data_IF_915929641538
#
_entry.id   IF_915929641538
#
_cell.length_a   1.000
_cell.length_b   1.000
_cell.length_c   1.000
_cell.angle_alpha   90.00
_cell.angle_beta   90.00
_cell.angle_gamma   90.00
#
_symmetry.space_group_name_H-M   'P 1'
#
loop_
_entity.id
_entity.type
_entity.pdbx_description
1 polymer ?
#
# COMPACT_ATOMS: atom_id res chain seq x y z
N UNK A 1 9.40 -9.77 -1.41
CA UNK A 1 9.25 -8.92 -0.45
C UNK A 1 8.57 -7.89 -1.11
N UNK A 2 8.77 -6.86 0.43
CA UNK A 2 8.14 -5.51 0.19
C UNK A 2 7.66 -5.13 -0.99
N UNK A 3 9.17 -4.56 -1.37
CA UNK A 3 9.87 -3.75 -2.34
C UNK A 3 9.26 -4.70 -3.63
N UNK A 4 9.45 -5.75 -4.11
CA UNK A 4 8.47 -6.61 -5.26
C UNK A 4 6.94 -6.43 -5.24
N UNK A 5 6.51 -6.13 -3.92
CA UNK A 5 4.56 -5.71 -4.04
C UNK A 5 4.65 -4.50 -4.41
N UNK A 6 5.66 -3.54 -4.26
CA UNK A 6 5.01 -2.03 -4.47
C UNK A 6 5.60 -1.59 -5.91
N UNK A 7 6.96 -2.60 -6.38
CA UNK A 7 7.03 -2.46 -7.67
C UNK A 7 5.86 -3.04 -8.56
N UNK A 8 5.41 -4.10 -8.61
CA UNK A 8 4.31 -4.82 -9.02
C UNK A 8 2.80 -3.60 -9.46
N UNK A 9 2.69 -3.17 -7.99
CA UNK A 9 1.53 -1.94 -8.42
C UNK A 9 1.88 -1.02 -8.85
N UNK A 10 3.31 -0.78 -8.66
CA UNK A 10 3.12 0.93 -9.47
C UNK A 10 3.33 0.55 -10.65
N UNK A 11 3.91 -1.40 -11.48
CA UNK A 11 3.80 -1.16 -13.16
C UNK A 11 2.18 -1.37 -13.38
N UNK A 12 1.31 -2.21 -12.02
CA UNK A 12 -0.44 -2.35 -12.91
C UNK A 12 -0.58 -0.55 -13.04
N UNK A 13 -0.03 0.40 -11.92
CA UNK A 13 -1.18 1.64 -12.01
C UNK A 13 -0.38 2.43 -13.31
N UNK A 14 0.69 1.77 -13.97
CA UNK A 14 1.19 2.59 -15.31
C UNK A 14 0.16 1.91 -16.51
N UNK A 15 0.24 1.05 -16.16
CA UNK A 15 -1.54 0.25 -16.91
C UNK A 15 -2.96 0.66 -16.87
N UNK A 16 -2.70 1.38 -16.09
CA UNK A 16 -4.36 1.95 -16.09
C UNK A 16 -4.45 3.01 -17.28
N UNK A 17 -5.68 2.93 -17.76
CA UNK A 17 -6.66 3.33 -19.07
C UNK A 17 -7.38 4.81 -18.50
N UNK A 18 -7.74 4.75 -17.64
CA UNK A 18 -8.94 6.04 -16.59
C UNK A 18 -8.05 7.11 -16.93
N UNK A 19 -8.35 7.88 -17.54
CA UNK A 19 -8.21 9.34 -18.16
C UNK A 19 -8.49 10.38 -16.64
N UNK A 20 -9.19 9.60 -16.16
CA UNK A 20 -9.64 10.40 -14.86
C UNK A 20 -8.64 10.65 -13.87
N UNK A 21 -7.56 9.80 -13.88
CA UNK A 21 -6.48 9.56 -12.59
C UNK A 21 -5.26 10.09 -13.01
N UNK A 22 -5.03 10.48 -11.56
CA UNK A 22 -3.14 11.21 -12.19
C UNK A 22 -2.05 9.70 -12.14
N UNK A 23 -2.05 9.57 -12.76
CA UNK A 23 -0.98 7.80 -13.34
C UNK A 23 -0.01 8.34 -12.93
N UNK A 24 0.90 9.08 -12.99
CA UNK A 24 2.25 9.61 -12.27
C UNK A 24 1.81 9.58 -10.79
N UNK A 25 0.79 9.98 -10.06
CA UNK A 25 0.37 9.91 -8.19
C UNK A 25 0.12 8.65 -8.00
N UNK A 26 -0.93 7.83 -8.76
CA UNK A 26 -0.73 6.42 -8.17
C UNK A 26 0.62 5.77 -7.92
N UNK A 27 1.24 6.11 -9.44
CA UNK A 27 2.85 5.57 -9.31
C UNK A 27 3.68 5.43 -7.85
N UNK A 28 3.29 6.73 -7.87
CA UNK A 28 4.14 7.33 -6.68
C UNK A 28 3.37 6.81 -4.78
N UNK A 29 1.98 6.52 -4.92
CA UNK A 29 1.81 6.32 -4.08
C UNK A 29 2.12 4.59 -3.62
N UNK A 30 1.88 4.38 -4.85
CA UNK A 30 1.99 2.40 -4.70
C UNK A 30 3.41 2.21 -4.38
N UNK A 31 4.48 3.27 -5.05
CA UNK A 31 5.71 3.37 -4.13
C UNK A 31 6.15 3.35 -3.01
N UNK A 32 5.18 4.48 -2.53
CA UNK A 32 5.23 5.15 -0.66
C UNK A 32 4.76 3.91 0.34
N UNK A 33 3.44 3.56 0.09
CA UNK A 33 2.53 3.29 0.79
C UNK A 33 2.97 2.02 1.94
N UNK A 34 3.86 1.29 1.39
CA UNK A 34 4.45 0.31 3.04
C UNK A 34 5.75 0.55 3.17
N UNK A 35 6.36 1.56 3.13
CA UNK A 35 7.97 2.04 3.30
C UNK A 35 7.69 1.75 4.96
N UNK A 36 6.46 1.78 5.98
CA UNK A 36 6.55 1.81 6.89
C UNK A 36 6.89 0.18 7.60
N UNK A 37 6.18 -0.58 6.13
CA UNK A 37 6.35 -2.29 6.72
C UNK A 37 7.84 -2.28 6.27
N UNK A 38 8.07 -1.80 5.32
CA UNK A 38 9.98 -2.35 4.99
C UNK A 38 11.03 -2.08 6.39
N UNK A 39 10.42 -1.47 7.21
CA UNK A 39 11.26 -0.94 8.98
C UNK A 39 11.09 -1.34 9.67
N UNK A 40 9.21 -1.63 10.19
CA UNK A 40 9.13 -2.81 10.99
C UNK A 40 8.98 -4.08 10.65
N UNK A 41 9.03 -4.48 9.96
CA UNK A 41 8.31 -5.69 9.15
C UNK A 41 7.37 -5.83 9.05
N UNK A 42 6.91 -6.82 8.68
CA UNK A 42 5.26 -7.22 8.00
C UNK A 42 4.50 -7.43 8.99
N UNK A 43 3.82 -6.55 9.66
CA UNK A 43 3.12 -7.07 11.02
C UNK A 43 1.62 -7.52 10.48
N UNK A 44 1.40 -8.93 10.60
CA UNK A 44 0.67 -9.15 10.01
C UNK A 44 -0.25 -9.60 11.35
N UNK A 45 -1.82 -9.50 11.50
CA UNK A 45 -2.74 -9.87 12.35
C UNK A 45 -2.59 -10.81 13.55
N UNK A 46 -1.64 -12.24 12.92
CA UNK A 46 -1.37 -12.76 13.68
C UNK A 46 0.04 -12.72 15.14
N UNK A 47 -0.12 -11.94 14.54
CA UNK A 47 0.72 -11.02 16.17
C UNK A 47 0.54 -10.41 16.99
N UNK A 48 -0.69 -10.81 17.18
CA UNK A 48 -1.74 -10.13 18.32
C UNK A 48 -1.51 -8.67 18.64
N UNK A 49 -1.00 -8.01 17.17
CA UNK A 49 -1.58 -5.94 17.60
C UNK A 49 -2.77 -6.25 17.09
N UNK A 50 -3.29 -4.65 17.95
CA UNK A 50 -4.72 -4.29 17.25
C UNK A 50 -4.28 -3.49 16.09
N UNK A 51 -5.19 -2.76 15.34
CA UNK A 51 -5.32 -2.13 14.07
C UNK A 51 -4.80 -0.73 14.33
N UNK A 52 -5.53 -0.34 15.80
CA UNK A 52 -4.94 1.13 16.14
C UNK A 52 -3.82 0.80 17.05
N UNK A 53 -3.04 -0.64 17.13
CA UNK A 53 -1.24 -0.20 17.04
C UNK A 53 -0.56 -0.20 16.02
N UNK A 54 -1.14 -0.67 15.18
CA UNK A 54 -0.40 -1.08 13.74
C UNK A 54 0.17 0.61 13.66
N UNK A 55 -1.22 1.00 13.07
CA UNK A 55 -1.38 2.02 12.54
C UNK A 55 -0.44 3.66 13.33
N UNK A 56 -0.70 3.65 14.73
CA UNK A 56 0.57 4.13 15.82
C UNK A 56 2.06 3.74 15.25
N UNK A 57 2.41 1.99 15.27
CA UNK A 57 3.68 1.81 14.81
C UNK A 57 4.19 2.54 13.87
N UNK A 58 2.99 2.34 12.36
CA UNK A 58 3.60 2.75 10.97
C UNK A 58 3.45 4.03 10.96
N UNK A 59 2.91 4.87 11.90
CA UNK A 59 2.96 6.60 11.83
C UNK A 59 4.67 7.07 12.65
N UNK A 60 4.67 6.42 13.58
CA UNK A 60 5.97 6.37 14.16
C UNK A 60 7.18 6.28 13.50
N UNK A 61 6.80 5.04 12.68
CA UNK A 61 8.53 4.75 11.74
C UNK A 61 8.38 5.78 10.40
N UNK A 62 7.17 6.30 10.23
CA UNK A 62 7.22 7.41 8.82
C UNK A 62 7.54 8.30 9.48
N UNK A 63 7.41 8.83 10.78
CA UNK A 63 8.15 10.14 11.44
C UNK A 63 9.54 9.84 11.35
N UNK A 64 10.12 8.71 12.22
CA UNK A 64 11.47 8.29 11.84
C UNK A 64 12.23 8.64 10.92
N UNK A 65 11.62 7.79 9.71
CA UNK A 65 12.41 8.12 8.24
C UNK A 65 12.32 9.41 7.41
N UNK A 66 11.49 10.36 8.28
CA UNK A 66 11.00 11.62 7.54
C UNK A 66 12.24 12.58 8.34
N UNK A 67 12.12 12.69 9.43
CA UNK A 67 12.81 13.38 10.33
C UNK A 67 14.10 13.04 10.84
N UNK A 68 14.41 11.42 10.89
CA UNK A 68 15.35 11.40 11.73
C UNK A 68 16.16 11.11 10.27
N UNK A 69 16.25 9.88 9.29
CA UNK A 69 16.87 9.89 8.45
C UNK A 69 16.97 11.09 6.63
N UNK A 70 15.70 11.60 6.72
CA UNK A 70 15.84 12.19 5.71
C UNK A 70 15.95 13.81 6.00
N UNK A 71 16.00 14.11 7.40
CA UNK A 71 16.23 15.74 7.71
C UNK A 71 15.42 17.04 7.43
N UNK A 72 13.85 16.31 7.08
CA UNK A 72 12.70 17.00 6.81
C UNK A 72 13.00 17.86 5.21
N UNK A 73 13.77 16.96 4.93
CA UNK A 73 14.10 18.00 3.22
C UNK A 73 12.66 17.63 2.49
N UNK A 74 12.25 18.52 1.45
CA UNK A 74 11.61 18.92 0.54
C UNK A 74 10.94 17.31 0.01
N UNK A 75 11.92 16.38 -0.23
CA UNK A 75 11.73 15.22 -0.69
C UNK A 75 11.15 14.22 0.59
N UNK A 76 11.72 14.43 1.80
CA UNK A 76 10.86 13.58 3.07
C UNK A 76 9.66 14.05 3.04
N UNK A 77 9.16 15.34 2.77
CA UNK A 77 7.52 15.77 3.41
C UNK A 77 6.73 15.60 2.10
N UNK A 78 7.53 15.68 1.02
CA UNK A 78 6.33 14.60 -0.25
C UNK A 78 6.30 13.25 0.25
N UNK A 79 6.97 12.16 0.53
CA UNK A 79 6.52 11.25 0.79
C UNK A 79 5.61 10.91 2.23
N UNK A 80 6.11 11.50 3.05
CA UNK A 80 5.16 11.80 4.24
C UNK A 80 3.57 11.86 4.01
N UNK A 81 4.01 13.36 2.67
CA UNK A 81 2.09 13.74 2.58
C UNK A 81 1.41 12.88 1.75
N UNK A 82 2.40 11.63 0.77
CA UNK A 82 1.87 11.05 -0.36
C UNK A 82 1.53 9.23 0.56
N UNK A 83 2.13 8.78 1.97
CA UNK A 83 1.70 8.14 2.71
C UNK A 83 0.46 8.73 3.11
N UNK A 84 0.04 9.51 4.07
CA UNK A 84 -0.79 9.93 4.54
C UNK A 84 -2.05 10.24 4.07
N UNK A 85 -2.13 10.69 2.44
CA UNK A 85 -3.06 10.16 1.44
C UNK A 85 -3.66 9.08 1.29
N UNK A 86 -2.59 8.31 0.97
CA UNK A 86 -2.98 6.47 1.17
C UNK A 86 -3.55 5.98 2.48
N UNK A 87 -3.39 6.45 3.21
CA UNK A 87 -3.86 5.94 4.37
C UNK A 87 -4.96 6.50 4.48
N UNK A 88 -5.12 7.77 4.61
CA UNK A 88 -6.66 8.63 4.66
C UNK A 88 -7.82 7.97 3.67
N UNK A 89 -7.51 7.49 2.26
CA UNK A 89 -8.06 6.81 1.60
C UNK A 89 -9.46 7.82 1.11
N UNK A 90 -9.02 8.87 0.65
CA UNK A 90 -10.11 9.87 0.09
C UNK A 90 -10.13 10.18 -0.80
N UNK A 91 -8.46 10.44 -1.71
CA UNK A 91 -8.48 10.59 -3.08
C UNK A 91 -8.92 9.43 -4.20
N UNK A 92 -9.56 9.63 -5.46
CA UNK A 92 -9.26 8.81 -6.70
C UNK A 92 -8.10 8.14 -6.74
N UNK A 93 -7.22 8.52 -6.73
CA UNK A 93 -5.83 7.77 -6.78
C UNK A 93 -5.80 6.95 -5.21
N UNK A 94 -5.52 7.26 -4.18
CA UNK A 94 -5.06 6.29 -3.43
C UNK A 94 -6.33 5.09 -3.01
N UNK A 95 -7.63 5.63 -3.09
CA UNK A 95 -8.40 3.98 -3.75
C UNK A 95 -8.51 3.16 -4.60
N UNK A 96 -7.82 3.53 -5.66
CA UNK A 96 -7.52 3.34 -7.23
C UNK A 96 -6.12 1.81 -6.71
N UNK A 97 -5.14 2.70 -5.87
CA UNK A 97 -4.20 2.42 -5.26
C UNK A 97 -4.27 1.06 -4.62
N UNK A 98 -5.56 1.42 -3.45
CA UNK A 98 -5.89 0.94 -2.36
C UNK A 98 -6.55 -0.95 -2.93
N UNK A 99 -7.18 -0.77 -4.22
CA UNK A 99 -7.67 -1.92 -5.31
C UNK A 99 -6.60 -2.70 -5.61
N UNK A 100 -5.69 -1.90 -5.89
CA UNK A 100 -4.23 -2.97 -6.67
C UNK A 100 -3.76 -3.51 -5.48
N UNK A 101 -3.98 -2.98 -4.31
CA UNK A 101 -3.18 -4.08 -3.00
C UNK A 101 -3.75 -5.58 -2.91
N UNK A 102 -5.02 -4.81 -3.03
CA UNK A 102 -5.80 -5.92 -2.54
C UNK A 102 -6.14 -7.41 -4.12
N UNK A 103 -6.29 -7.03 -4.69
CA UNK A 103 -5.68 -7.97 -5.76
C UNK A 103 -4.53 -8.78 -5.77
N UNK A 104 -3.23 -8.05 -5.83
CA UNK A 104 -2.78 -9.40 -5.06
C UNK A 104 -2.60 -9.98 -4.10
N UNK A 105 -3.75 -9.57 -2.85
CA UNK A 105 -4.33 -10.41 -1.56
C UNK A 105 -4.73 -11.74 -2.48
N UNK A 106 -5.73 -11.26 -3.79
CA UNK A 106 -6.62 -11.93 -4.12
C UNK A 106 -5.65 -13.44 -5.20
N UNK A 107 -4.65 -12.73 -5.84
CA UNK A 107 -4.18 -13.56 -6.70
C UNK A 107 -3.18 -14.73 -5.99
N UNK A 108 -2.18 -14.04 -4.57
CA UNK A 108 -1.29 -15.21 -3.80
C UNK A 108 -2.49 -15.86 -2.88
N UNK A 109 -3.40 -15.82 -2.87
CA UNK A 109 -4.82 -16.51 -1.67
C UNK A 109 -5.56 -17.62 -2.75
N UNK A 110 -5.67 -17.05 -3.58
CA UNK A 110 -6.92 -17.55 -4.47
C UNK A 110 -5.96 -19.64 -4.78
N UNK A 111 -4.82 -19.69 -4.79
CA UNK A 111 -4.54 -21.04 -4.34
C UNK A 111 -4.21 -21.97 -3.70
N UNK A 112 -5.02 -20.86 -2.56
CA UNK A 112 -4.70 -21.15 -1.06
C UNK A 112 -6.32 -20.92 -0.26
N UNK A 113 -7.40 -20.96 -1.23
CA UNK A 113 -8.70 -20.41 -0.47
C UNK A 113 -9.32 -21.85 -1.04
N UNK A 114 -9.80 -22.86 0.08
CA UNK A 114 -10.42 -24.30 -0.01
C UNK A 114 -12.25 -23.88 -0.01
N UNK A 115 -11.99 -22.68 0.18
CA UNK A 115 -14.00 -22.82 0.32
C UNK A 115 -14.41 -22.45 -1.09
N UNK A 116 -15.36 -23.52 -1.63
CA UNK A 116 -15.89 -23.33 -2.71
C UNK A 116 -16.67 -22.11 -3.75
N UNK A 117 -17.28 -21.70 -2.43
CA UNK A 117 -18.19 -20.49 -3.15
C UNK A 117 -17.21 -18.72 -3.56
N UNK A 118 -15.97 -18.85 -2.06
CA UNK A 118 -15.08 -17.67 -2.01
C UNK A 118 -14.19 -17.80 -3.22
N UNK A 119 -13.90 -18.98 -3.74
CA UNK A 119 -13.26 -18.95 -4.69
C UNK A 119 -14.02 -18.75 -6.14
N UNK A 120 -14.99 -18.99 -6.60
CA UNK A 120 -15.58 -18.58 -7.51
C UNK A 120 -16.43 -16.90 -7.79
N UNK A 121 -15.90 -16.19 -6.72
CA UNK A 121 -15.96 -14.52 -6.99
C UNK A 121 -14.69 -14.37 -7.66
N UNK A 122 -13.24 -15.57 -7.18
CA UNK A 122 -12.26 -14.80 -7.46
C UNK A 122 -12.10 -15.18 -9.03
N UNK A 123 -12.73 -16.45 -9.97
CA UNK A 123 -12.51 -16.62 -11.40
C UNK A 123 -13.53 -15.81 -12.07
N UNK A 124 -14.42 -14.86 -11.42
CA UNK A 124 -15.20 -14.08 -12.53
C UNK A 124 -14.83 -12.31 -12.68
N UNK A 125 -13.65 -12.25 -11.76
CA UNK A 125 -13.13 -11.22 -12.40
C UNK A 125 -12.09 -11.19 -13.19
#
# INVERSE_FOLDING_TARGET
SISDHMYRMAIMAMCCSDTTLDITKCVLLALVHDIAEAQVGDITPRHGFSKEEKVKMEEGTMQNFVHEMLHDSPAARRIMDLWKEYEARETPEALFVKGLDLETFYDSSIPSIRHPEVRSWATEL
#
